data_IF_836158145799
#
_entry.id   IF_836158145799
#
_cell.length_a   1.000
_cell.length_b   1.000
_cell.length_c   1.000
_cell.angle_alpha   90.00
_cell.angle_beta   90.00
_cell.angle_gamma   90.00
#
_symmetry.space_group_name_H-M   'P 1'
#
loop_
_entity.id
_entity.type
_entity.pdbx_description
1 polymer ?
#
# COMPACT_ATOMS: atom_id res chain seq x y z
N UNK A 1 -5.35 -10.54 19.30
CA UNK A 1 -5.11 -11.60 17.96
C UNK A 1 -4.20 -10.95 16.79
N UNK A 2 -3.14 -11.98 17.23
CA UNK A 2 -1.95 -11.83 16.83
C UNK A 2 -1.00 -10.77 16.15
N UNK A 3 -0.62 -10.02 17.03
CA UNK A 3 0.44 -8.73 16.92
C UNK A 3 1.83 -9.82 16.45
N UNK A 4 2.57 -9.49 15.82
CA UNK A 4 4.03 -9.82 14.94
C UNK A 4 4.49 -9.56 13.66
N UNK A 5 5.29 -8.64 13.69
CA UNK A 5 5.83 -7.94 12.98
C UNK A 5 5.93 -8.29 11.59
N UNK A 6 6.12 -7.73 10.77
CA UNK A 6 7.40 -6.39 10.33
C UNK A 6 6.97 -5.05 9.57
N UNK A 7 7.38 -4.06 10.09
CA UNK A 7 8.88 -3.27 9.50
C UNK A 7 8.47 -2.78 8.36
N UNK A 8 8.41 -1.32 8.36
CA UNK A 8 8.21 -0.45 6.69
C UNK A 8 9.73 -1.21 5.54
N UNK A 9 8.44 -1.85 4.55
CA UNK A 9 9.67 -2.38 3.50
C UNK A 9 10.45 -0.97 2.54
N UNK A 10 11.27 -0.66 2.62
CA UNK A 10 11.85 0.43 1.14
C UNK A 10 12.24 -0.50 0.09
N UNK A 11 11.44 -0.08 -0.96
CA UNK A 11 11.55 -0.42 -2.13
C UNK A 11 12.29 0.67 -2.94
N UNK A 12 13.27 0.27 -3.43
CA UNK A 12 14.42 1.42 -4.14
C UNK A 12 14.16 1.04 -5.77
N UNK A 13 13.78 1.70 -6.50
CA UNK A 13 14.27 1.54 -8.27
C UNK A 13 15.21 2.36 -8.20
N UNK A 14 15.82 1.75 -9.36
CA UNK A 14 17.36 2.30 -9.68
C UNK A 14 17.55 3.93 -10.40
N UNK A 15 15.70 4.39 -10.07
CA UNK A 15 15.63 6.14 -10.49
C UNK A 15 14.89 6.72 -8.94
N UNK A 16 15.79 6.87 -7.95
CA UNK A 16 15.58 6.77 -6.48
C UNK A 16 13.95 7.34 -6.47
N UNK A 17 13.17 7.03 -6.47
CA UNK A 17 11.84 7.55 -6.04
C UNK A 17 11.38 5.77 -5.39
N UNK A 18 11.31 6.66 -3.65
CA UNK A 18 10.90 6.06 -2.39
C UNK A 18 9.44 5.50 -2.20
N UNK A 19 8.80 4.62 -1.68
CA UNK A 19 7.66 4.94 -1.77
C UNK A 19 7.17 3.65 -0.62
N UNK A 20 6.27 4.50 0.24
CA UNK A 20 5.96 3.71 1.69
C UNK A 20 5.09 2.63 1.20
N UNK A 21 4.91 1.62 1.27
CA UNK A 21 4.39 0.68 0.86
C UNK A 21 3.81 -0.36 2.57
N UNK A 22 2.51 -0.49 2.99
CA UNK A 22 2.15 -1.12 3.75
C UNK A 22 1.09 -2.39 2.67
N UNK A 23 1.66 -3.76 3.66
CA UNK A 23 0.04 -4.53 3.22
C UNK A 23 -0.59 -5.15 4.00
N UNK A 24 -1.42 -5.38 4.27
CA UNK A 24 -2.94 -5.61 5.16
C UNK A 24 -3.11 -6.69 4.38
N UNK A 25 -3.94 -7.82 5.61
CA UNK A 25 -5.10 -9.08 4.80
C UNK A 25 -6.46 -8.05 4.15
N UNK A 26 -7.13 -7.37 5.39
CA UNK A 26 -7.92 -7.05 4.93
C UNK A 26 -8.36 -5.48 5.38
N UNK A 27 -9.13 -3.92 5.04
CA UNK A 27 -9.32 -3.29 5.66
C UNK A 27 -10.49 -2.67 5.41
N UNK A 28 -11.53 -3.38 4.43
CA UNK A 28 -13.23 -3.38 4.79
C UNK A 28 -13.93 -2.58 5.78
N UNK A 29 -12.82 -3.28 7.04
CA UNK A 29 -13.63 -3.25 8.73
C UNK A 29 -13.33 -1.65 8.52
N UNK A 30 -14.04 -0.33 9.11
CA UNK A 30 -13.60 1.14 9.33
C UNK A 30 -12.36 1.20 10.44
N UNK A 31 -13.15 0.45 11.20
CA UNK A 31 -12.00 0.26 12.66
C UNK A 31 -10.37 0.31 11.94
N UNK A 32 -10.32 -1.31 11.26
CA UNK A 32 -8.80 -1.90 10.62
C UNK A 32 -8.54 -0.96 9.84
N UNK A 33 -9.49 -0.14 8.92
CA UNK A 33 -8.79 0.46 7.95
C UNK A 33 -8.39 2.25 8.53
N UNK A 34 -8.63 2.51 9.79
CA UNK A 34 -8.25 3.60 10.55
C UNK A 34 -6.81 3.54 11.70
N UNK A 35 -7.05 2.60 11.63
CA UNK A 35 -5.49 1.60 12.33
C UNK A 35 -4.72 1.63 11.31
N UNK A 36 -4.95 1.11 10.27
CA UNK A 36 -3.66 0.92 9.35
C UNK A 36 -3.20 1.73 8.18
N UNK A 37 -4.45 3.06 8.55
CA UNK A 37 -3.80 4.63 7.48
C UNK A 37 -2.91 5.74 8.57
N UNK A 38 -3.40 5.55 9.93
CA UNK A 38 -3.00 6.24 11.15
C UNK A 38 -1.58 6.62 11.22
N UNK A 39 -0.86 5.30 10.93
CA UNK A 39 0.98 5.04 10.64
C UNK A 39 1.46 5.84 9.45
N UNK A 40 0.91 6.17 8.65
CA UNK A 40 1.46 6.57 7.11
C UNK A 40 0.74 8.03 7.24
N UNK A 41 -0.34 8.33 7.62
CA UNK A 41 -0.59 10.01 7.40
C UNK A 41 0.10 10.87 8.62
N UNK A 42 1.19 10.16 9.80
CA UNK A 42 1.72 10.30 10.67
C UNK A 42 3.21 11.15 9.88
N UNK A 43 3.30 10.52 8.73
CA UNK A 43 4.43 10.43 8.14
C UNK A 43 4.76 11.78 7.12
N UNK A 44 4.96 13.06 6.98
CA UNK A 44 5.22 14.18 6.58
C UNK A 44 6.47 14.48 5.65
N UNK A 45 6.31 13.09 5.16
CA UNK A 45 7.68 13.22 4.17
C UNK A 45 7.00 13.59 2.94
N UNK A 46 7.36 13.76 1.78
CA UNK A 46 7.19 13.93 0.16
C UNK A 46 7.00 12.61 -0.61
N UNK A 47 7.17 11.44 -0.13
CA UNK A 47 7.34 9.95 -0.92
C UNK A 47 6.41 9.51 -0.58
N UNK A 48 5.84 9.14 -1.76
CA UNK A 48 4.55 8.29 -2.19
C UNK A 48 4.08 7.19 -1.35
N UNK A 49 2.98 7.08 -0.79
CA UNK A 49 2.55 6.22 0.40
C UNK A 49 1.23 5.60 -0.07
N UNK A 50 1.80 4.05 0.05
CA UNK A 50 0.50 2.92 -0.34
C UNK A 50 0.44 1.94 0.52
N UNK A 51 -1.31 1.49 0.19
CA UNK A 51 -1.71 0.07 1.04
C UNK A 51 -1.85 -0.45 -0.09
N UNK A 52 -1.48 -1.87 0.43
CA UNK A 52 -2.30 -3.44 -0.72
C UNK A 52 -3.04 -4.16 0.48
N UNK A 53 -4.43 -4.14 0.05
CA UNK A 53 -4.91 -5.29 0.68
C UNK A 53 -5.69 -5.98 -0.03
N UNK A 54 -6.86 -6.93 0.40
CA UNK A 54 -7.78 -7.18 -0.30
C UNK A 54 -9.08 -7.20 0.40
N UNK A 55 -9.28 -5.57 -1.01
CA UNK A 55 -10.39 -4.51 -0.33
C UNK A 55 -11.43 -5.17 -1.91
N UNK A 56 -11.85 -6.24 -2.71
CA UNK A 56 -11.87 -6.51 -3.73
C UNK A 56 -13.08 -5.21 -4.36
N UNK A 57 -12.01 -3.66 -4.32
CA UNK A 57 -12.99 -2.56 -4.93
C UNK A 57 -11.84 -2.39 -5.57
N UNK A 58 -12.14 -1.02 -6.91
CA UNK A 58 -11.03 -0.73 -7.65
C UNK A 58 -10.05 0.31 -6.94
N UNK A 59 -8.83 0.54 -7.11
CA UNK A 59 -8.16 1.40 -6.91
C UNK A 59 -8.37 2.66 -6.69
N UNK A 60 -8.25 3.11 -5.18
CA UNK A 60 -8.53 4.58 -4.61
C UNK A 60 -7.69 5.18 -3.96
N UNK A 61 -7.67 6.32 -3.55
CA UNK A 61 -7.00 7.47 -2.92
C UNK A 61 -7.85 7.91 -1.31
N UNK A 62 -6.84 7.58 -0.63
CA UNK A 62 -7.15 8.46 1.13
C UNK A 62 -6.46 9.02 1.57
N UNK A 63 -6.53 10.82 1.68
CA UNK A 63 -5.81 11.68 2.05
C UNK A 63 -4.26 11.71 1.59
N UNK A 64 -3.94 11.31 0.23
CA UNK A 64 -2.90 11.33 -0.61
C UNK A 64 -2.08 9.64 -0.44
N UNK A 65 -2.62 9.07 0.85
CA UNK A 65 -2.59 7.38 0.39
C UNK A 65 -3.18 6.58 -0.71
N UNK A 66 -2.38 6.09 -2.05
CA UNK A 66 -3.01 5.06 -2.61
C UNK A 66 -3.11 3.85 -2.05
N UNK A 67 -4.44 3.60 -2.45
CA UNK A 67 -5.25 1.80 -1.38
C UNK A 67 -5.59 1.44 -2.95
N UNK A 68 -4.91 -0.18 -3.46
CA UNK A 68 -5.15 -0.92 -4.16
C UNK A 68 -5.35 -2.12 -3.89
N UNK A 69 -6.34 -2.87 -4.64
CA UNK A 69 -6.20 -4.48 -4.62
C UNK A 69 -5.31 -5.15 -4.84
N UNK A 70 -4.99 -6.30 -3.60
CA UNK A 70 -3.68 -6.78 -3.80
C UNK A 70 -3.51 -8.03 -5.30
N UNK A 71 -4.93 -8.48 -5.31
CA UNK A 71 -4.85 -8.91 -7.09
C UNK A 71 -4.33 -8.49 -8.32
N UNK A 72 -4.65 -6.77 -7.91
CA UNK A 72 -4.68 -5.93 -9.20
C UNK A 72 -3.37 -5.61 -8.99
N UNK A 73 -3.05 -5.38 -8.10
CA UNK A 73 -1.52 -5.00 -7.56
C UNK A 73 -0.68 -6.16 -7.91
N UNK A 74 -0.67 -7.59 -8.25
CA UNK A 74 -0.36 -8.74 -8.26
C UNK A 74 0.00 -8.71 -9.90
N UNK A 75 -0.88 -8.45 -10.59
CA UNK A 75 -1.12 -8.48 -12.15
C UNK A 75 -0.75 -7.29 -12.63
N UNK A 76 -0.09 -6.29 -12.07
CA UNK A 76 0.03 -5.04 -12.93
C UNK A 76 1.62 -4.97 -13.30
N UNK A 77 2.41 -6.56 -12.98
CA UNK A 77 3.44 -6.98 -13.75
C UNK A 77 3.52 -7.33 -15.37
N UNK A 78 2.71 -7.56 -16.50
CA UNK A 78 2.51 -7.70 -17.43
C UNK A 78 2.07 -6.79 -18.82
N UNK A 79 2.59 -5.16 -18.35
CA UNK A 79 2.83 -4.24 -19.23
C UNK A 79 4.03 -4.43 -19.91
N UNK A 80 4.94 -5.43 -19.16
CA UNK A 80 6.53 -5.55 -19.85
C UNK A 80 6.81 -6.69 -21.34
N UNK A 81 6.01 -7.51 -21.62
CA UNK A 81 6.01 -8.33 -22.92
C UNK A 81 5.15 -7.72 -23.86
N UNK A 82 5.33 -6.64 -24.39
CA UNK A 82 5.09 -6.58 -25.59
C UNK A 82 6.28 -5.72 -26.77
N UNK A 83 7.34 -6.63 -26.77
CA UNK A 83 8.46 -6.41 -27.83
C UNK A 83 8.92 -7.90 -28.27
#
# INVERSE_FOLDING_TARGET
>A
MLMLCWRYGFYEDYFAQRTYIQVSYDITEPKTFEREVAPLLKITDGYSKMIIARTYQPEYHYEGIKIIDAAEWLLSENDGESL
#
